data_IF_918938701650
#
_entry.id   IF_918938701650
#
_cell.length_a   1.000
_cell.length_b   1.000
_cell.length_c   1.000
_cell.angle_alpha   90.00
_cell.angle_beta   90.00
_cell.angle_gamma   90.00
#
_symmetry.space_group_name_H-M   'P 1'
#
loop_
_entity.id
_entity.type
_entity.pdbx_description
1 polymer ?
#
# COMPACT_ATOMS: atom_id res chain seq x y z
N UNK A 1 2.50 25.59 -24.72
CA UNK A 1 2.20 24.82 -23.68
C UNK A 1 2.74 24.73 -22.51
N UNK A 2 2.09 24.27 -21.41
CA UNK A 2 2.51 24.34 -19.80
C UNK A 2 3.55 23.61 -19.80
N UNK A 3 4.64 23.62 -19.35
CA UNK A 3 4.99 22.04 -19.04
C UNK A 3 4.19 21.52 -17.76
N UNK A 4 4.49 20.36 -17.47
CA UNK A 4 3.72 19.51 -16.87
C UNK A 4 4.61 18.30 -15.61
N UNK A 5 4.60 18.06 -14.65
CA UNK A 5 4.79 16.78 -13.75
C UNK A 5 3.75 16.02 -13.45
N UNK A 6 4.30 15.05 -13.67
CA UNK A 6 3.54 13.54 -13.65
C UNK A 6 3.83 12.55 -12.33
N UNK A 7 3.09 12.82 -11.39
CA UNK A 7 3.16 12.33 -10.16
C UNK A 7 3.27 10.35 -10.17
N UNK A 8 4.27 9.98 -10.52
CA UNK A 8 3.60 8.62 -11.04
C UNK A 8 3.66 6.63 -10.46
N UNK A 9 2.71 6.76 -9.44
CA UNK A 9 2.76 4.84 -9.12
C UNK A 9 3.69 4.20 -10.12
N UNK A 10 4.90 3.18 -9.59
CA UNK A 10 5.39 2.76 -10.40
C UNK A 10 5.14 0.84 -9.69
N UNK A 11 4.44 1.05 -8.86
CA UNK A 11 3.78 -0.24 -8.10
C UNK A 11 4.93 -0.72 -7.17
N UNK A 12 4.31 -1.87 -7.16
CA UNK A 12 5.68 -2.40 -5.77
C UNK A 12 6.74 -3.00 -6.44
N UNK A 13 6.87 -3.26 -7.54
CA UNK A 13 8.21 -3.74 -8.02
C UNK A 13 8.44 -3.89 -9.82
N UNK A 14 7.75 -5.03 -10.00
CA UNK A 14 7.56 -5.94 -11.01
C UNK A 14 7.10 -4.62 -11.96
N UNK A 15 7.84 -4.32 -13.75
CA UNK A 15 6.95 -3.46 -13.82
C UNK A 15 5.58 -3.20 -14.94
N UNK A 16 5.22 -4.85 -14.92
CA UNK A 16 3.89 -5.32 -15.73
C UNK A 16 2.64 -4.76 -14.58
N UNK A 17 3.02 -4.96 -13.40
CA UNK A 17 2.21 -3.74 -12.61
C UNK A 17 2.03 -2.05 -12.50
N UNK A 18 2.72 -1.54 -13.47
CA UNK A 18 2.41 -0.46 -13.70
C UNK A 18 1.20 -0.18 -14.50
N UNK A 19 0.32 0.92 -14.17
CA UNK A 19 -0.57 1.26 -14.90
C UNK A 19 -0.51 2.03 -16.47
N UNK A 20 -1.69 1.16 -17.22
CA UNK A 20 -1.29 1.94 -18.61
C UNK A 20 -1.16 3.07 -18.60
N UNK A 21 -1.68 4.13 -17.82
CA UNK A 21 -1.44 5.43 -17.51
C UNK A 21 -0.31 5.92 -17.23
N UNK A 22 0.10 5.21 -16.31
CA UNK A 22 1.78 5.38 -15.32
C UNK A 22 2.92 5.08 -16.85
N UNK A 23 2.61 3.71 -17.51
CA UNK A 23 3.95 3.82 -18.25
C UNK A 23 3.14 4.84 -19.75
N UNK A 24 2.51 4.92 -20.27
CA UNK A 24 2.28 6.37 -21.10
C UNK A 24 3.13 7.62 -20.91
N UNK A 25 2.79 8.23 -19.26
CA UNK A 25 3.57 9.38 -18.89
C UNK A 25 5.07 9.22 -18.57
N UNK A 26 5.64 8.06 -18.49
CA UNK A 26 6.94 8.03 -18.43
C UNK A 26 7.55 7.33 -19.98
N UNK A 27 6.91 7.07 -21.17
CA UNK A 27 7.71 7.43 -22.52
C UNK A 27 7.38 8.85 -23.29
N UNK A 28 6.24 9.60 -22.68
CA UNK A 28 5.90 10.85 -22.85
C UNK A 28 7.49 11.85 -22.28
N UNK A 29 7.67 11.69 -21.34
CA UNK A 29 8.51 12.69 -20.44
C UNK A 29 9.65 12.67 -21.12
N UNK A 30 9.80 14.22 -21.07
CA UNK A 30 11.21 14.82 -21.38
C UNK A 30 12.49 14.53 -20.57
N UNK A 31 12.28 14.18 -18.91
CA UNK A 31 12.76 14.01 -17.88
C UNK A 31 12.02 12.88 -17.23
N UNK A 32 12.83 12.00 -16.33
CA UNK A 32 11.42 10.83 -15.51
C UNK A 32 12.94 11.12 -14.27
N UNK A 33 12.49 10.99 -13.48
CA UNK A 33 12.79 11.38 -11.81
C UNK A 33 12.56 9.86 -10.98
N UNK A 34 13.39 8.99 -10.64
CA UNK A 34 12.79 8.05 -9.71
C UNK A 34 13.64 7.76 -8.56
N UNK A 35 13.42 7.34 -7.83
CA UNK A 35 14.29 6.71 -6.37
C UNK A 35 14.80 5.17 -6.96
N UNK A 36 16.15 5.31 -7.42
CA UNK A 36 16.59 3.92 -7.66
C UNK A 36 16.56 2.56 -6.58
N UNK A 37 16.54 3.37 -4.84
CA UNK A 37 16.81 2.91 -3.83
C UNK A 37 15.19 1.87 -3.38
N UNK A 38 13.73 2.68 -4.35
CA UNK A 38 12.74 2.16 -3.86
C UNK A 38 11.98 1.90 -5.03
N UNK A 39 12.48 1.89 -6.35
CA UNK A 39 11.87 1.40 -7.82
C UNK A 39 12.73 0.94 -8.13
N UNK A 40 12.36 0.30 -8.86
CA UNK A 40 13.48 -1.43 -9.77
C UNK A 40 13.54 -0.79 -11.01
N UNK A 41 14.66 -0.90 -11.42
CA UNK A 41 15.44 -0.41 -13.22
C UNK A 41 14.40 -0.88 -13.66
N UNK A 42 13.57 -1.54 -14.15
CA UNK A 42 12.79 -2.57 -15.38
C UNK A 42 11.75 -0.94 -15.59
N UNK A 43 11.10 -0.16 -14.72
CA UNK A 43 10.12 0.93 -14.65
C UNK A 43 10.64 1.85 -16.25
N UNK A 44 12.36 2.03 -16.01
CA UNK A 44 12.86 3.06 -17.42
C UNK A 44 12.38 2.32 -18.69
N UNK A 45 12.48 1.24 -18.69
CA UNK A 45 12.00 0.53 -20.15
C UNK A 45 10.95 1.40 -20.76
N UNK A 46 10.39 2.28 -20.63
CA UNK A 46 9.09 2.72 -20.82
C UNK A 46 10.20 4.68 -21.11
N UNK A 47 10.59 4.22 -20.75
CA UNK A 47 11.35 5.73 -21.13
C UNK A 47 12.15 6.12 -22.59
N UNK A 48 12.08 7.18 -22.96
CA UNK A 48 12.33 7.58 -24.43
C UNK A 48 13.78 7.30 -24.35
N UNK A 49 14.39 7.08 -25.50
CA UNK A 49 16.24 6.63 -25.22
C UNK A 49 16.44 8.35 -25.06
N UNK A 50 16.01 9.39 -25.55
CA UNK A 50 16.48 10.99 -25.25
C UNK A 50 16.03 11.17 -23.99
N UNK A 51 15.45 11.16 -23.15
CA UNK A 51 14.94 11.77 -21.81
C UNK A 51 15.83 11.55 -21.15
N UNK A 52 15.43 12.61 -20.05
CA UNK A 52 16.68 12.62 -19.02
C UNK A 52 16.65 12.36 -17.68
N UNK A 53 17.11 11.34 -17.36
CA UNK A 53 16.76 10.12 -16.39
C UNK A 53 17.78 10.67 -15.15
N UNK A 54 16.85 11.16 -13.97
CA UNK A 54 17.80 11.25 -13.04
C UNK A 54 17.00 10.47 -11.91
N UNK A 55 18.42 9.90 -10.76
CA UNK A 55 18.19 9.24 -9.85
C UNK A 55 17.97 10.11 -8.35
N UNK A 56 16.53 10.62 -8.17
CA UNK A 56 16.61 11.43 -6.96
C UNK A 56 16.38 10.50 -5.63
N UNK A 57 17.11 9.66 -5.27
CA UNK A 57 18.16 9.27 -4.00
C UNK A 57 19.38 10.05 -3.90
N UNK A 58 20.20 10.50 -4.73
CA UNK A 58 21.47 10.96 -5.12
C UNK A 58 20.86 12.77 -4.85
N UNK A 59 19.73 13.45 -4.62
CA UNK A 59 19.59 14.30 -4.37
C UNK A 59 18.89 14.96 -3.16
N UNK A 60 18.74 16.12 -2.70
CA UNK A 60 18.29 16.86 -1.92
C UNK A 60 16.66 17.31 -2.35
N UNK A 61 15.52 17.99 -2.19
CA UNK A 61 14.60 18.63 -2.68
C UNK A 61 14.64 19.63 -3.64
N UNK A 62 15.83 20.51 -2.76
CA UNK A 62 16.27 21.45 -4.07
C UNK A 62 17.56 21.00 -5.01
N UNK A 63 17.66 20.26 -5.18
CA UNK A 63 18.11 19.33 -6.60
C UNK A 63 17.55 18.73 -7.18
N UNK A 64 16.19 18.39 -6.88
CA UNK A 64 15.42 17.68 -7.40
C UNK A 64 14.17 19.42 -8.24
N UNK A 65 14.04 20.21 -7.50
CA UNK A 65 13.44 21.44 -7.42
C UNK A 65 14.53 22.17 -9.15
N UNK A 66 15.48 21.77 -9.36
CA UNK A 66 16.07 22.23 -10.50
C UNK A 66 15.83 22.00 -11.62
N UNK A 67 15.20 20.68 -11.75
CA UNK A 67 14.69 19.82 -12.57
C UNK A 67 13.11 20.61 -13.02
N UNK A 68 12.56 20.90 -11.98
CA UNK A 68 11.32 21.19 -11.99
C UNK A 68 11.15 22.78 -12.83
N UNK A 69 12.25 23.50 -12.24
CA UNK A 69 12.71 24.67 -13.17
C UNK A 69 13.25 24.67 -14.39
N UNK A 70 13.63 23.88 -14.67
CA UNK A 70 13.77 23.88 -16.16
C UNK A 70 12.74 23.32 -16.70
N UNK A 71 11.76 22.68 -16.48
CA UNK A 71 10.82 22.06 -16.70
C UNK A 71 9.56 23.30 -17.18
N UNK A 72 9.41 23.86 -16.43
CA UNK A 72 9.07 25.39 -16.47
C UNK A 72 9.01 26.08 -17.38
N UNK A 73 11.00 26.22 -17.51
CA UNK A 73 11.04 27.17 -18.44
C UNK A 73 11.18 26.63 -20.15
N UNK A 74 11.04 25.33 -19.88
CA UNK A 74 11.43 25.02 -21.49
C UNK A 74 9.99 23.99 -22.16
N UNK A 75 9.04 24.16 -20.84
CA UNK A 75 7.78 23.59 -21.32
C UNK A 75 7.38 22.33 -21.64
N UNK A 76 8.84 21.66 -20.15
CA UNK A 76 9.21 19.76 -20.34
C UNK A 76 7.82 19.26 -19.52
N UNK A 77 7.84 18.11 -20.76
CA UNK A 77 7.17 16.79 -19.69
C UNK A 77 7.90 15.67 -18.41
N UNK A 78 7.55 16.28 -17.44
CA UNK A 78 8.30 15.63 -16.00
C UNK A 78 7.05 14.04 -15.63
N UNK A 79 7.92 13.42 -15.84
CA UNK A 79 7.25 11.76 -14.93
C UNK A 79 8.40 11.89 -13.82
N UNK A 80 7.34 12.19 -12.45
CA UNK A 80 8.13 11.88 -11.19
C UNK A 80 7.76 10.50 -10.47
N UNK A 81 8.38 9.21 -10.94
CA UNK A 81 8.54 8.06 -10.25
C UNK A 81 8.44 8.00 -8.48
N UNK A 82 7.35 7.14 -8.29
CA UNK A 82 7.43 6.70 -6.90
C UNK A 82 6.97 5.42 -6.63
N UNK A 83 7.62 4.67 -5.81
CA UNK A 83 7.21 3.63 -5.37
C UNK A 83 5.90 3.09 -4.37
N UNK A 84 5.19 2.53 -5.04
CA UNK A 84 3.78 2.12 -5.37
C UNK A 84 2.68 2.92 -5.59
N UNK A 85 2.23 3.72 -4.68
CA UNK A 85 1.14 4.60 -4.98
C UNK A 85 1.82 5.97 -4.12
N UNK A 86 1.98 7.23 -5.18
CA UNK A 86 2.14 8.50 -4.70
C UNK A 86 1.20 8.91 -3.36
N UNK A 87 0.25 8.06 -3.07
CA UNK A 87 -0.87 8.93 -1.98
C UNK A 87 -0.28 8.52 -1.25
N UNK A 88 0.57 7.57 -0.49
CA UNK A 88 0.87 6.89 0.34
C UNK A 88 2.82 6.53 0.74
N UNK A 89 2.92 7.58 1.60
CA UNK A 89 4.33 8.44 2.26
C UNK A 89 5.46 8.74 0.49
N UNK A 90 4.49 9.54 0.21
CA UNK A 90 5.80 9.46 -1.15
C UNK A 90 5.99 10.89 -1.28
N UNK A 91 5.76 11.78 -0.37
CA UNK A 91 6.46 13.16 0.00
C UNK A 91 5.68 13.75 -1.35
N UNK A 92 4.23 14.06 -1.60
CA UNK A 92 4.14 14.11 -2.91
C UNK A 92 3.74 15.36 -2.78
N UNK A 93 3.37 16.14 -1.50
CA UNK A 93 2.28 16.94 -1.17
C UNK A 93 3.34 18.50 -1.31
N UNK A 94 4.43 18.14 -1.16
CA UNK A 94 5.58 19.25 -1.20
C UNK A 94 5.91 19.33 -2.63
N UNK A 95 6.43 18.11 -3.11
CA UNK A 95 6.86 18.82 -4.55
C UNK A 95 5.75 19.26 -5.27
N UNK A 96 4.41 18.84 -4.76
CA UNK A 96 2.90 19.49 -5.89
C UNK A 96 2.83 20.60 -5.58
N UNK A 97 3.54 21.24 -4.28
CA UNK A 97 3.10 22.74 -3.44
C UNK A 97 4.00 23.56 -4.50
N UNK A 98 5.46 23.00 -4.36
CA UNK A 98 6.46 23.37 -5.00
C UNK A 98 6.59 23.29 -6.63
N UNK A 99 6.05 22.52 -7.69
CA UNK A 99 5.31 22.53 -8.76
C UNK A 99 4.61 23.68 -9.10
N UNK A 100 2.95 23.76 -8.40
CA UNK A 100 2.45 24.77 -8.71
C UNK A 100 2.88 26.32 -8.42
N UNK A 101 3.97 26.25 -7.34
CA UNK A 101 4.24 27.65 -7.62
C UNK A 101 5.44 28.14 -8.46
N UNK A 102 5.86 26.84 -9.45
CA UNK A 102 6.29 27.38 -10.62
C UNK A 102 5.83 27.26 -11.38
N UNK A 103 4.09 27.60 -11.54
CA UNK A 103 3.40 27.52 -12.52
C UNK A 103 3.57 26.21 -13.82
N UNK A 104 3.70 25.19 -12.71
CA UNK A 104 3.94 23.90 -13.78
C UNK A 104 2.20 23.08 -13.29
N UNK A 105 1.76 22.51 -14.88
CA UNK A 105 0.73 21.79 -14.13
C UNK A 105 0.81 20.42 -13.73
N UNK A 106 -0.24 19.76 -13.01
CA UNK A 106 0.20 18.66 -12.03
C UNK A 106 -0.97 17.56 -12.01
N UNK A 107 -0.25 16.48 -12.45
CA UNK A 107 -0.90 15.28 -11.95
C UNK A 107 -0.47 14.53 -11.45
N UNK A 108 -1.41 13.46 -10.75
CA UNK A 108 -1.23 11.93 -10.13
C UNK A 108 -1.77 10.81 -10.84
N UNK A 109 -0.82 9.71 -11.03
CA UNK A 109 -1.32 8.39 -11.71
C UNK A 109 -0.83 7.52 -10.45
N UNK A 110 -2.01 6.95 -9.81
CA UNK A 110 -2.06 6.31 -9.06
C UNK A 110 -1.24 4.72 -9.36
N UNK A 111 -0.57 4.03 -8.69
CA UNK A 111 -0.32 3.04 -8.63
C UNK A 111 -0.42 1.44 -7.71
N UNK A 112 0.02 0.38 -7.56
CA UNK A 112 -0.60 -0.65 -7.07
C UNK A 112 0.19 -0.41 -5.87
N UNK A 113 -0.34 -0.47 -4.53
CA UNK A 113 0.45 -0.57 -3.54
C UNK A 113 0.97 -1.77 -2.89
N UNK A 114 2.28 -1.67 -1.74
CA UNK A 114 2.88 -2.52 -1.71
C UNK A 114 1.57 -4.03 -0.99
N UNK A 115 0.96 -3.34 -0.02
CA UNK A 115 -0.20 -3.95 0.59
C UNK A 115 -1.12 -4.68 0.01
N UNK A 116 -1.61 -4.11 -1.22
CA UNK A 116 -2.45 -4.79 -2.15
C UNK A 116 -1.39 -6.06 -2.99
N UNK A 117 -0.39 -5.66 -3.57
CA UNK A 117 0.17 -6.77 -3.57
C UNK A 117 0.92 -7.91 -3.13
N UNK A 118 1.05 -7.85 -1.79
CA UNK A 118 1.41 -8.61 -0.91
C UNK A 118 0.33 -9.45 -0.68
N UNK A 119 -1.02 -9.18 -0.30
CA UNK A 119 -2.25 -9.98 -0.41
C UNK A 119 -2.76 -10.41 -1.81
N UNK A 120 -2.40 -10.08 -2.63
CA UNK A 120 -2.31 -10.95 -4.39
C UNK A 120 -1.18 -11.97 -4.23
N UNK A 121 -0.02 -12.24 -3.38
CA UNK A 121 1.03 -12.83 -3.49
C UNK A 121 0.87 -14.07 -2.64
N UNK A 122 -0.19 -13.30 -1.33
CA UNK A 122 -0.47 -14.71 -0.32
C UNK A 122 -2.14 -15.14 -0.66
N UNK A 123 -2.98 -14.82 -2.34
CA UNK A 123 -4.11 -15.14 -2.36
C UNK A 123 -4.97 -14.63 -1.00
N UNK A 124 -4.53 -13.34 -0.47
CA UNK A 124 -5.76 -13.24 0.89
C UNK A 124 -6.62 -12.11 0.62
N UNK A 125 -7.58 -11.77 0.33
CA UNK A 125 -8.69 -10.75 0.62
C UNK A 125 -8.54 -10.40 2.21
N UNK A 126 -8.57 -8.89 2.11
CA UNK A 126 -7.86 -8.29 3.65
C UNK A 126 -8.98 -7.90 4.13
N UNK A 127 -10.54 -8.39 3.51
CA UNK A 127 -11.79 -7.96 4.32
C UNK A 127 -12.84 -8.85 4.22
N UNK A 128 -12.90 -9.65 5.12
CA UNK A 128 -13.69 -11.09 5.33
C UNK A 128 -14.76 -10.77 6.28
N UNK A 129 -15.79 -11.33 5.52
CA UNK A 129 -17.16 -11.34 6.34
C UNK A 129 -16.86 -11.63 7.45
N UNK A 130 -17.50 -10.82 8.63
CA UNK A 130 -17.52 -11.39 9.84
C UNK A 130 -16.11 -11.56 10.57
N UNK A 131 -15.09 -11.29 10.01
CA UNK A 131 -13.65 -11.34 10.61
C UNK A 131 -13.08 -9.86 10.72
N UNK A 132 -13.07 -9.42 9.56
CA UNK A 132 -12.36 -7.83 9.40
C UNK A 132 -13.12 -7.63 8.76
N UNK A 133 -13.52 -5.88 8.79
CA UNK A 133 -14.32 -5.69 7.59
C UNK A 133 -13.39 -4.04 7.24
N UNK A 134 -12.34 -3.78 7.55
CA UNK A 134 -11.22 -2.81 7.98
C UNK A 134 -9.97 -2.94 7.39
N UNK A 135 -9.64 -2.34 6.68
CA UNK A 135 -7.42 -2.48 6.60
C UNK A 135 -7.19 -0.70 6.90
N UNK A 136 -6.47 -1.22 8.32
CA UNK A 136 -5.49 0.11 8.53
C UNK A 136 -4.51 -0.11 7.73
N UNK A 137 -4.13 1.08 7.10
CA UNK A 137 -2.53 1.27 6.84
C UNK A 137 -2.02 2.45 7.53
N UNK A 138 -1.19 1.93 8.34
CA UNK A 138 0.15 2.73 9.57
C UNK A 138 1.60 2.40 8.96
N UNK A 139 2.26 2.96 10.04
CA UNK A 139 3.43 3.09 10.39
C UNK A 139 4.22 2.76 11.76
N UNK A 140 4.89 2.28 12.14
CA UNK A 140 5.32 2.66 13.35
C UNK A 140 6.87 3.61 13.75
N UNK A 141 6.13 4.71 14.76
CA UNK A 141 6.74 5.39 14.67
C UNK A 141 8.29 5.52 14.89
N UNK A 142 8.60 6.72 13.89
CA UNK A 142 10.11 6.47 13.83
C UNK A 142 11.11 7.96 14.43
N UNK A 143 11.75 7.41 14.88
CA UNK A 143 12.88 8.13 15.35
C UNK A 143 13.41 9.65 14.48
N UNK A 144 12.89 9.87 13.33
CA UNK A 144 13.36 10.88 12.34
C UNK A 144 12.34 11.53 12.17
N UNK A 145 10.55 11.30 12.19
CA UNK A 145 9.64 11.47 11.87
C UNK A 145 8.37 11.18 12.45
N UNK A 146 7.90 11.53 13.44
CA UNK A 146 7.29 11.18 14.64
C UNK A 146 5.65 11.04 14.17
N UNK A 147 4.61 10.35 15.27
CA UNK A 147 3.56 10.01 14.55
C UNK A 147 2.81 11.29 15.69
N UNK A 148 1.94 11.38 14.49
CA UNK A 148 0.39 12.67 15.42
C UNK A 148 0.34 11.68 16.65
N UNK A 149 -0.34 12.85 17.35
CA UNK A 149 -0.74 12.45 18.99
C UNK A 149 -1.89 11.75 18.51
N UNK A 150 -2.19 9.89 19.12
CA UNK A 150 -3.51 9.30 18.77
C UNK A 150 -3.39 8.43 17.51
N UNK A 151 -2.09 8.52 16.94
CA UNK A 151 -1.89 7.66 15.81
C UNK A 151 -0.58 6.58 16.37
N UNK A 152 -0.92 5.76 17.05
CA UNK A 152 -0.13 4.81 17.37
C UNK A 152 -0.41 3.91 17.21
N UNK A 153 0.39 2.33 16.76
CA UNK A 153 0.41 1.17 16.53
C UNK A 153 -0.50 0.29 17.78
N UNK A 154 -0.49 0.29 18.08
CA UNK A 154 -1.35 -0.01 19.82
C UNK A 154 -2.56 0.43 19.33
N UNK A 155 -2.80 1.48 19.69
CA UNK A 155 -4.54 2.04 19.39
C UNK A 155 -5.04 1.80 18.33
N UNK A 156 -4.32 1.75 17.09
CA UNK A 156 -5.25 1.32 15.82
C UNK A 156 -4.85 -0.09 16.17
N UNK A 157 -4.21 -0.99 16.77
CA UNK A 157 -4.06 -2.68 17.13
C UNK A 157 -5.28 -2.62 17.84
N UNK A 158 -5.88 -2.14 18.66
CA UNK A 158 -7.28 -1.86 19.77
C UNK A 158 -8.51 -2.79 18.89
N UNK A 159 -8.60 -2.43 17.50
CA UNK A 159 -9.89 -2.58 16.66
C UNK A 159 -9.96 -4.02 16.23
N UNK A 160 -8.82 -4.63 16.20
CA UNK A 160 -8.33 -6.22 16.26
C UNK A 160 -8.59 -6.47 14.49
N UNK A 161 -8.47 -5.42 13.90
CA UNK A 161 -8.75 -5.49 12.25
C UNK A 161 -7.78 -5.92 10.90
N UNK A 162 -7.83 -6.26 10.20
CA UNK A 162 -6.43 -6.35 9.36
C UNK A 162 -5.15 -4.82 9.37
N UNK A 163 -4.17 -4.71 9.41
CA UNK A 163 -3.15 -3.90 9.44
C UNK A 163 -2.31 -4.53 8.67
N UNK A 164 -1.77 -3.07 7.56
CA UNK A 164 -0.78 -3.37 6.83
C UNK A 164 0.56 -2.10 7.59
N UNK A 165 1.35 -2.91 7.82
CA UNK A 165 3.01 -2.13 8.80
C UNK A 165 3.76 -1.71 7.77
N UNK A 166 3.57 -0.69 7.43
CA UNK A 166 4.84 0.14 6.36
C UNK A 166 6.05 0.45 7.24
N UNK A 167 7.42 0.63 6.62
CA UNK A 167 8.47 1.21 7.38
C UNK A 167 8.68 0.74 8.49
N UNK A 168 8.32 -0.23 8.73
CA UNK A 168 8.56 -0.65 10.18
C UNK A 168 9.47 -1.93 10.61
N UNK A 169 10.00 -2.12 9.47
CA UNK A 169 10.80 -4.02 9.82
C UNK A 169 12.08 -3.45 10.42
N UNK A 170 12.50 -2.42 10.35
CA UNK A 170 13.97 -2.36 11.08
C UNK A 170 13.54 -1.79 12.92
N UNK A 171 12.65 -1.96 13.39
CA UNK A 171 12.15 -2.13 14.37
C UNK A 171 11.33 -2.92 14.67
N UNK A 172 11.31 -4.12 14.05
CA UNK A 172 10.03 -5.25 14.51
C UNK A 172 9.78 -6.00 16.00
N UNK A 173 10.73 -5.71 16.73
CA UNK A 173 10.50 -5.98 18.00
C UNK A 173 9.44 -5.33 18.44
N UNK A 174 9.85 -3.75 18.38
CA UNK A 174 9.11 -2.97 18.81
C UNK A 174 7.63 -2.64 18.68
N UNK A 175 7.60 -3.18 17.21
CA UNK A 175 6.16 -3.45 16.74
C UNK A 175 5.68 -4.32 17.28
N UNK A 176 6.07 -5.91 17.07
CA UNK A 176 5.28 -6.92 18.12
C UNK A 176 4.79 -6.75 19.43
N UNK A 177 5.66 -5.78 19.76
CA UNK A 177 5.22 -5.08 21.41
C UNK A 177 4.13 -4.42 21.38
N UNK A 178 4.18 -3.59 20.51
CA UNK A 178 3.24 -2.64 20.57
C UNK A 178 1.69 -3.06 20.20
N UNK A 179 1.50 -4.31 18.86
CA UNK A 179 0.74 -5.19 18.75
C UNK A 179 -0.36 -6.03 19.74
N UNK A 180 0.76 -6.83 20.24
CA UNK A 180 0.35 -7.55 21.79
C UNK A 180 0.18 -6.84 22.52
N UNK A 181 0.56 -5.46 23.15
CA UNK A 181 -0.12 -4.47 24.05
C UNK A 181 -1.63 -4.11 24.06
N UNK A 182 -2.45 -4.06 22.36
CA UNK A 182 -3.47 -3.52 22.12
C UNK A 182 -4.10 -4.28 22.76
N UNK A 183 -4.12 -5.97 23.01
CA UNK A 183 -5.30 -7.11 23.72
C UNK A 183 -5.87 -7.34 22.89
N UNK A 184 -6.04 -7.04 21.89
CA UNK A 184 -7.19 -8.00 20.15
C UNK A 184 -5.93 -8.95 19.33
N UNK A 185 -5.14 -8.62 19.55
CA UNK A 185 -4.14 -9.53 18.93
C UNK A 185 -3.26 -10.70 20.12
N UNK A 186 -3.08 -11.89 19.58
CA UNK A 186 -2.38 -12.26 20.34
C UNK A 186 -1.30 -13.39 19.96
N UNK A 187 -0.37 -14.09 20.50
CA UNK A 187 0.87 -14.70 19.88
C UNK A 187 0.77 -15.52 19.01
N UNK A 188 -0.89 -16.10 18.36
CA UNK A 188 -0.95 -17.38 17.41
C UNK A 188 -1.28 -16.20 15.85
N UNK A 189 -1.81 -14.69 16.48
CA UNK A 189 -2.29 -13.84 15.39
C UNK A 189 -1.43 -13.98 14.46
N UNK A 190 -1.91 -14.38 13.11
CA UNK A 190 -1.41 -14.47 11.73
C UNK A 190 -0.79 -13.63 11.11
N UNK A 191 0.35 -13.71 10.47
CA UNK A 191 1.10 -12.49 10.16
C UNK A 191 1.71 -12.87 8.53
N UNK A 192 1.76 -11.91 7.81
CA UNK A 192 2.51 -12.11 6.47
C UNK A 192 3.87 -11.23 6.55
N UNK A 193 4.79 -11.32 5.95
CA UNK A 193 6.02 -10.61 6.01
C UNK A 193 6.53 -10.58 4.46
N UNK A 194 6.84 -9.64 3.66
CA UNK A 194 7.06 -9.51 2.25
C UNK A 194 8.29 -8.70 2.03
N UNK A 195 9.09 -8.93 2.07
CA UNK A 195 10.20 -8.19 1.20
C UNK A 195 10.28 -8.22 -0.11
N UNK A 196 10.65 -6.73 -0.40
CA UNK A 196 11.02 -6.62 -1.91
C UNK A 196 9.45 -7.07 -2.65
N UNK A 197 8.49 -7.13 -2.24
CA UNK A 197 7.52 -7.56 -3.05
C UNK A 197 7.09 -7.20 -4.41
N UNK A 198 6.94 -8.65 -5.44
CA UNK A 198 6.96 -8.73 -6.70
C UNK A 198 8.65 -8.24 -7.23
N UNK A 199 9.30 -8.27 -6.57
CA UNK A 199 10.98 -7.93 -6.96
C UNK A 199 11.80 -9.33 -7.41
N UNK A 200 12.91 -9.03 -8.30
CA UNK A 200 13.41 -11.25 -8.37
C UNK A 200 13.67 -11.14 -7.20
N UNK A 201 14.10 -10.45 -6.29
CA UNK A 201 14.91 -10.77 -5.18
C UNK A 201 13.47 -11.42 -3.44
N UNK A 202 12.29 -11.25 -4.62
CA UNK A 202 11.33 -11.81 -3.45
C UNK A 202 11.07 -12.82 -2.26
N UNK A 203 11.17 -11.89 -0.93
CA UNK A 203 10.76 -13.08 0.09
C UNK A 203 9.52 -12.97 0.67
N UNK A 204 8.74 -14.19 0.48
CA UNK A 204 7.79 -13.88 1.48
C UNK A 204 7.30 -15.16 2.68
N UNK A 205 6.94 -15.28 3.58
CA UNK A 205 6.62 -15.63 4.52
C UNK A 205 5.54 -15.53 5.53
N UNK A 206 4.91 -16.75 5.68
CA UNK A 206 3.67 -16.28 7.00
C UNK A 206 4.51 -16.71 8.28
N UNK A 207 3.89 -16.21 9.46
CA UNK A 207 4.28 -16.46 10.74
C UNK A 207 3.50 -16.27 11.80
N UNK A 208 3.77 -16.30 13.04
CA UNK A 208 2.78 -16.02 14.31
C UNK A 208 3.29 -14.84 14.46
N UNK A 209 2.35 -13.73 15.10
CA UNK A 209 2.79 -12.69 15.82
C UNK A 209 3.71 -12.43 16.95
N UNK A 210 3.66 -13.90 17.75
CA UNK A 210 4.83 -14.14 18.50
C UNK A 210 6.29 -14.48 18.11
N UNK A 211 6.30 -14.82 16.75
CA UNK A 211 7.45 -15.03 16.02
C UNK A 211 8.10 -13.91 15.38
N UNK A 212 7.19 -13.09 15.10
CA UNK A 212 7.29 -11.78 13.87
C UNK A 212 8.95 -11.21 13.90
N UNK A 213 8.99 -11.12 15.37
CA UNK A 213 10.67 -10.35 15.37
C UNK A 213 11.99 -11.32 15.34
N UNK A 214 11.48 -12.16 15.10
CA UNK A 214 12.85 -13.51 15.50
C UNK A 214 12.57 -13.71 14.06
N UNK A 215 11.90 -14.10 13.28
CA UNK A 215 11.80 -14.58 11.52
C UNK A 215 12.39 -12.96 10.87
N UNK A 216 11.74 -11.91 11.22
CA UNK A 216 12.30 -10.72 10.72
C UNK A 216 13.81 -10.82 10.52
N UNK A 217 14.41 -10.64 11.95
CA UNK A 217 15.63 -10.55 12.31
C UNK A 217 16.71 -11.56 11.97
N UNK A 218 16.25 -13.02 11.95
CA UNK A 218 16.70 -14.21 11.29
C UNK A 218 16.94 -13.95 9.80
N UNK A 219 15.74 -13.47 8.82
CA UNK A 219 16.15 -12.90 7.26
C UNK A 219 17.07 -11.67 7.19
N UNK A 220 17.61 -11.30 8.31
CA UNK A 220 17.79 -9.74 8.47
C UNK A 220 17.30 -8.57 7.73
N UNK A 221 16.05 -8.23 7.26
CA UNK A 221 14.81 -7.65 6.94
C UNK A 221 15.03 -6.14 7.46
N UNK A 222 15.39 -5.34 7.13
CA UNK A 222 15.40 -3.92 7.86
C UNK A 222 14.41 -2.41 7.03
N UNK A 223 14.48 -2.83 5.21
CA UNK A 223 13.76 -1.91 4.58
C UNK A 223 13.12 -3.24 3.26
N UNK A 224 12.68 -2.52 2.94
CA UNK A 224 11.95 -2.77 1.65
C UNK A 224 10.69 -4.26 1.96
N UNK A 225 9.95 -4.05 3.56
CA UNK A 225 9.44 -4.98 4.07
C UNK A 225 8.15 -4.73 4.51
N UNK A 226 6.95 -5.13 3.79
CA UNK A 226 5.43 -5.29 4.31
C UNK A 226 5.39 -6.00 5.74
N UNK A 227 4.58 -5.76 6.47
CA UNK A 227 3.73 -6.73 7.61
C UNK A 227 2.46 -5.92 7.49
N UNK A 228 1.82 -7.58 7.06
CA UNK A 228 0.56 -7.91 7.26
C UNK A 228 -0.24 -8.33 8.51
N UNK A 229 -0.34 -7.96 9.39
CA UNK A 229 -0.78 -8.78 10.61
C UNK A 229 -2.63 -8.84 10.35
N UNK A 230 -3.50 -9.67 11.05
CA UNK A 230 -4.75 -9.70 11.43
C UNK A 230 -5.81 -11.25 11.04
N UNK A 231 -6.66 -11.10 12.08
CA UNK A 231 -7.54 -12.52 11.23
C UNK A 231 -7.58 -12.39 10.20
N UNK A 232 -7.72 -11.63 9.40
CA UNK A 232 -8.15 -12.02 7.89
C UNK A 232 -7.27 -12.90 6.93
N UNK A 233 -6.02 -12.91 7.45
CA UNK A 233 -4.81 -13.67 7.27
C UNK A 233 -4.80 -15.35 7.66
N UNK A 234 -5.78 -15.29 8.37
CA UNK A 234 -6.05 -16.97 8.60
C UNK A 234 -6.80 -17.45 7.36
N UNK A 235 -6.54 -18.79 7.08
CA UNK A 235 -7.08 -19.78 5.97
C UNK A 235 -8.99 -20.23 6.81
N UNK A 236 -9.77 -19.77 5.56
CA UNK A 236 -11.14 -19.81 5.84
C UNK A 236 -11.48 -18.59 5.86
N UNK A 237 -12.83 -18.05 6.18
CA UNK A 237 -13.65 -17.35 5.90
C UNK A 237 -15.09 -17.38 5.87
N UNK A 238 -15.71 -16.21 6.22
CA UNK A 238 -17.11 -16.51 5.82
C UNK A 238 -17.59 -16.20 4.53
N UNK A 239 -18.60 -16.70 4.02
CA UNK A 239 -19.59 -16.64 2.46
C UNK A 239 -20.05 -15.38 2.61
N UNK A 240 -19.33 -14.17 1.41
CA UNK A 240 -19.97 -13.30 1.48
C UNK A 240 -21.38 -13.17 1.29
N UNK A 241 -22.00 -11.94 1.64
CA UNK A 241 -23.54 -12.15 1.69
C UNK A 241 -23.88 -11.66 0.27
N UNK A 242 -23.26 -11.09 -0.67
CA UNK A 242 -23.21 -10.60 -2.36
C UNK A 242 -23.20 -12.16 -3.11
N UNK A 243 -22.62 -13.34 -2.86
CA UNK A 243 -22.80 -14.43 -3.52
C UNK A 243 -23.74 -15.81 -2.47
N UNK A 244 -24.56 -14.77 -2.01
CA UNK A 244 -25.44 -15.91 -1.42
C UNK A 244 -26.90 -16.03 -2.18
N UNK A 245 -27.48 -17.58 -2.35
CA UNK A 245 -28.45 -17.65 -3.02
C UNK A 245 -30.01 -16.59 -2.77
N UNK A 246 -30.29 -16.52 -1.40
CA UNK A 246 -30.56 -15.75 -1.18
C UNK A 246 -30.73 -13.82 -0.89
N UNK A 247 -29.97 -14.02 -1.51
CA UNK A 247 -29.48 -12.04 -2.07
C UNK A 247 -29.83 -11.48 -3.02
N UNK A 248 -30.77 -10.69 -2.74
CA UNK A 248 -31.26 -9.77 -4.52
C UNK A 248 -30.47 -8.72 -4.11
N UNK A 249 -30.18 -8.63 -5.62
CA UNK A 249 -29.59 -7.17 -5.97
C UNK A 249 -30.25 -6.75 -7.72
N UNK A 250 -30.08 -5.66 -7.87
CA UNK A 250 -30.02 -5.12 -9.46
C UNK A 250 -30.52 -6.21 -10.71
N UNK A 251 -29.24 -7.20 -10.57
CA UNK A 251 -29.24 -7.63 -11.95
C UNK A 251 -29.73 -9.68 -11.18
N UNK A 252 -29.89 -9.33 -10.19
CA UNK A 252 -29.90 -10.95 -9.37
C UNK A 252 -31.24 -11.18 -8.71
N UNK A 253 -32.43 -12.11 -9.71
CA UNK A 253 -33.07 -12.22 -8.55
C UNK A 253 -32.61 -13.26 -7.36
N UNK A 254 -34.14 -13.44 -6.50
CA UNK A 254 -33.88 -14.46 -5.31
C UNK A 254 -33.83 -15.43 -6.28
N UNK A 255 -33.21 -16.80 -6.00
CA UNK A 255 -32.93 -17.79 -6.26
C UNK A 255 -34.32 -19.00 -5.98
N UNK A 256 -34.55 -19.21 -4.22
CA UNK A 256 -34.84 -19.39 -3.40
C UNK A 256 -35.30 -18.57 -2.27
N UNK A 257 -36.99 -18.56 -1.41
CA UNK A 257 -36.85 -17.88 -1.24
C UNK A 257 -36.77 -18.00 0.35
N UNK A 258 -36.66 -19.51 0.80
CA UNK A 258 -35.92 -20.70 1.91
C UNK A 258 -34.87 -20.06 2.53
N UNK A 259 -33.89 -19.69 1.88
CA UNK A 259 -32.26 -18.98 1.49
C UNK A 259 -32.65 -17.47 1.87
N UNK A 260 -33.13 -17.21 1.46
CA UNK A 260 -34.00 -15.48 1.64
C UNK A 260 -34.33 -15.63 3.30
N UNK A 261 -35.23 -16.41 3.72
CA UNK A 261 -35.60 -16.28 4.93
C UNK A 261 -34.07 -16.66 6.18
N UNK A 262 -33.97 -17.88 5.54
CA UNK A 262 -32.56 -17.91 6.35
C UNK A 262 -31.09 -16.71 6.65
N UNK A 263 -31.00 -16.16 5.36
CA UNK A 263 -30.44 -14.72 4.93
C UNK A 263 -30.63 -13.65 5.95
N UNK A 264 -32.14 -13.16 6.14
CA UNK A 264 -32.43 -12.95 7.01
C UNK A 264 -32.57 -12.72 8.45
N UNK A 265 -32.48 -13.89 8.70
CA UNK A 265 -32.73 -14.39 10.21
C UNK A 265 -30.94 -14.51 10.54
N UNK A 266 -29.75 -14.94 10.03
CA UNK A 266 -28.45 -14.61 10.01
C UNK A 266 -28.14 -13.00 10.40
N UNK A 267 -28.72 -11.96 9.30
CA UNK A 267 -28.72 -10.72 9.66
C UNK A 267 -28.90 -10.38 10.87
N UNK A 268 -30.30 -10.60 11.17
CA UNK A 268 -31.00 -10.05 12.40
C UNK A 268 -30.12 -10.48 14.06
N UNK A 269 -29.48 -12.24 13.94
CA UNK A 269 -28.75 -12.55 14.99
C UNK A 269 -27.44 -11.47 14.70
N UNK A 270 -26.88 -11.07 13.76
CA UNK A 270 -25.46 -10.67 13.69
C UNK A 270 -25.56 -9.48 14.28
N UNK A 271 -26.61 -8.44 13.74
CA UNK A 271 -27.21 -7.31 14.32
C UNK A 271 -27.40 -7.23 15.62
N UNK A 272 -27.96 -8.40 16.20
CA UNK A 272 -28.44 -8.08 17.57
C UNK A 272 -27.03 -8.43 18.42
N UNK A 273 -26.15 -9.01 18.05
CA UNK A 273 -25.08 -9.39 18.87
C UNK A 273 -24.12 -8.23 18.75
N UNK A 274 -24.10 -7.19 17.44
CA UNK A 274 -23.16 -6.32 17.47
C UNK A 274 -23.47 -5.22 18.22
N UNK A 275 -25.19 -4.80 18.91
CA UNK A 275 -25.84 -3.82 19.90
C UNK A 275 -24.42 -3.89 20.95
N UNK A 276 -23.80 -2.77 21.85
CA UNK A 276 -23.36 -2.96 23.21
C UNK A 276 -24.17 -2.92 24.04
#
# INVERSE_FOLDING_TARGET
>A
MTGRVSFVGAGPGAADLLTLRAAQRIAEADIVIWAASLVHEDVLQHARPDAVVVNSAEHSLEGIREHYERAAREDLLVARIHSGDPALWGGTQEQHELCTALGLETEVIPGVSSFSAVAAIVQRELTIPEVAQSVVLTRLEGGKTPMPAGETVRGFAEHGTTMALFLSAARTKQLQDELLAAGTYDEDTPCVVAYAATWPDELVFECRLGELAAKVQSHKLYKHTMVLVGPALASGGTRSHLYHPGHFHEHRKVEDAGMRAELKARDSRLKAAARP
#
